data_IF_510561592207
#
_entry.id   IF_510561592207
#
_cell.length_a   1.000
_cell.length_b   1.000
_cell.length_c   1.000
_cell.angle_alpha   90.00
_cell.angle_beta   90.00
_cell.angle_gamma   90.00
#
_symmetry.space_group_name_H-M   'P 1'
#
loop_
_entity.id
_entity.type
_entity.pdbx_description
1 polymer ?
#
# COMPACT_ATOMS: atom_id res chain seq x y z
N UNK A 1 -21.45 -10.70 -32.46
CA UNK A 1 -23.00 -10.97 -32.63
C UNK A 1 -23.60 -10.85 -31.01
N UNK A 2 -24.39 -10.65 -30.78
CA UNK A 2 -24.88 -10.96 -29.11
C UNK A 2 -25.95 -11.77 -29.56
N UNK A 3 -25.68 -13.32 -29.43
CA UNK A 3 -26.75 -14.39 -30.03
C UNK A 3 -27.64 -14.82 -28.76
N UNK A 4 -28.27 -15.29 -28.79
CA UNK A 4 -29.38 -15.76 -27.59
C UNK A 4 -28.64 -16.81 -27.35
N UNK A 5 -29.31 -17.06 -25.98
CA UNK A 5 -28.52 -17.94 -25.57
C UNK A 5 -26.84 -17.96 -24.42
N UNK A 6 -26.08 -16.85 -25.51
CA UNK A 6 -24.90 -16.73 -24.91
C UNK A 6 -24.51 -16.09 -23.71
N UNK A 7 -23.68 -16.51 -22.63
CA UNK A 7 -23.37 -15.40 -21.44
C UNK A 7 -23.16 -14.15 -22.13
N UNK A 8 -23.38 -12.93 -21.78
CA UNK A 8 -22.75 -11.74 -22.39
C UNK A 8 -21.81 -11.12 -21.67
N UNK A 9 -21.58 -11.36 -20.12
CA UNK A 9 -19.84 -11.25 -19.50
C UNK A 9 -19.13 -12.16 -20.83
N UNK A 10 -18.94 -13.34 -21.03
CA UNK A 10 -18.18 -14.09 -22.29
C UNK A 10 -18.20 -13.16 -23.36
N UNK A 11 -18.82 -12.81 -24.08
CA UNK A 11 -19.23 -12.04 -25.20
C UNK A 11 -18.20 -10.74 -25.07
N UNK A 12 -18.72 -10.34 -24.03
CA UNK A 12 -17.88 -8.75 -23.51
C UNK A 12 -16.07 -9.15 -23.54
N UNK A 13 -16.15 -9.87 -22.13
CA UNK A 13 -14.46 -10.44 -22.09
C UNK A 13 -13.94 -10.65 -23.67
N UNK A 14 -14.08 -11.71 -24.87
CA UNK A 14 -14.09 -12.07 -25.76
C UNK A 14 -13.66 -10.74 -26.79
N UNK A 15 -14.58 -9.57 -26.72
CA UNK A 15 -13.99 -8.69 -27.11
C UNK A 15 -13.11 -7.57 -26.69
N UNK A 16 -13.23 -7.54 -25.38
CA UNK A 16 -12.53 -6.73 -24.58
C UNK A 16 -10.57 -7.30 -25.16
N UNK A 17 -10.48 -8.20 -25.10
CA UNK A 17 -9.30 -9.00 -24.83
C UNK A 17 -8.98 -9.33 -26.12
N UNK A 18 -9.45 -8.56 -27.45
CA UNK A 18 -9.06 -9.31 -28.82
C UNK A 18 -8.03 -8.35 -28.66
N UNK A 19 -6.91 -8.71 -29.54
CA UNK A 19 -5.89 -8.04 -29.89
C UNK A 19 -5.85 -6.84 -30.92
N UNK A 20 -6.95 -6.77 -31.74
CA UNK A 20 -7.02 -5.25 -32.25
C UNK A 20 -8.36 -4.45 -31.71
N UNK A 21 -8.40 -4.69 -30.20
CA UNK A 21 -8.71 -3.84 -29.10
C UNK A 21 -7.77 -3.10 -28.60
N UNK A 22 -7.69 -1.71 -29.73
CA UNK A 22 -6.53 -0.95 -28.98
C UNK A 22 -6.82 0.15 -27.24
N UNK A 23 -7.52 -0.38 -26.66
CA UNK A 23 -8.21 0.55 -25.67
C UNK A 23 -7.49 -0.59 -24.72
N UNK A 24 -8.09 -1.72 -24.06
CA UNK A 24 -8.01 -2.94 -22.80
C UNK A 24 -6.69 -2.86 -22.37
N UNK A 25 -5.78 -3.33 -23.42
CA UNK A 25 -4.38 -3.49 -23.07
C UNK A 25 -3.82 -2.66 -22.74
N UNK A 26 -3.87 -1.40 -23.23
CA UNK A 26 -3.25 -0.07 -23.32
C UNK A 26 -3.66 0.31 -21.12
N UNK A 27 -4.85 0.41 -21.55
CA UNK A 27 -5.68 0.92 -19.85
C UNK A 27 -5.19 -0.18 -19.13
N UNK A 28 -4.81 -1.38 -19.20
CA UNK A 28 -4.64 -2.39 -18.15
C UNK A 28 -3.16 -2.12 -17.88
N UNK A 29 -2.47 -1.97 -19.01
CA UNK A 29 -1.01 -1.68 -18.90
C UNK A 29 -0.63 -0.33 -17.98
N UNK A 30 -1.09 0.61 -18.20
CA UNK A 30 -1.13 1.57 -17.67
C UNK A 30 -1.75 1.72 -15.97
N UNK A 31 -2.51 0.89 -16.21
CA UNK A 31 -3.18 0.89 -14.26
C UNK A 31 -2.00 -0.17 -13.50
N UNK A 32 -1.56 -1.34 -14.26
CA UNK A 32 -0.50 -1.92 -13.22
C UNK A 32 0.61 -1.31 -12.90
N UNK A 33 0.66 -0.25 -14.07
CA UNK A 33 2.17 0.31 -13.78
C UNK A 33 1.89 1.03 -12.90
N UNK A 34 0.75 2.00 -12.99
CA UNK A 34 0.64 3.00 -11.84
C UNK A 34 0.42 2.03 -10.58
N UNK A 35 0.10 0.81 -10.43
CA UNK A 35 -0.10 0.39 -9.18
C UNK A 35 0.96 0.22 -8.29
N UNK A 36 2.83 -0.41 -9.89
CA UNK A 36 3.77 -0.44 -9.08
C UNK A 36 4.51 0.68 -8.74
N UNK A 37 4.68 1.99 -9.97
CA UNK A 37 5.78 2.78 -9.57
C UNK A 37 4.56 4.20 -9.13
N UNK A 38 3.13 3.43 -8.46
CA UNK A 38 2.72 4.96 -8.01
C UNK A 38 1.79 6.00 -8.97
N UNK A 39 2.80 6.27 -10.04
CA UNK A 39 1.81 7.04 -11.51
C UNK A 39 1.85 6.50 -12.63
N UNK A 40 1.03 6.52 -13.12
CA UNK A 40 1.29 6.00 -14.61
C UNK A 40 1.45 6.57 -15.61
N UNK A 41 1.80 5.94 -17.18
CA UNK A 41 2.15 6.44 -18.56
C UNK A 41 1.63 7.61 -18.42
N UNK A 42 0.13 7.50 -18.68
CA UNK A 42 -0.70 8.19 -18.83
C UNK A 42 -1.59 8.55 -17.70
N UNK A 43 -1.85 9.89 -16.92
CA UNK A 43 -2.16 10.19 -15.92
C UNK A 43 -3.17 11.49 -16.26
N UNK A 44 -4.79 11.74 -15.80
CA UNK A 44 -5.50 10.38 -14.73
C UNK A 44 -5.72 9.04 -15.45
N UNK A 45 -5.60 8.16 -14.60
CA UNK A 45 -5.22 6.31 -15.22
C UNK A 45 -6.41 6.52 -16.23
N UNK A 46 -7.82 6.80 -16.06
CA UNK A 46 -8.87 6.79 -17.01
C UNK A 46 -8.78 7.72 -17.97
N UNK A 47 -8.29 8.63 -18.41
CA UNK A 47 -7.96 9.58 -19.60
C UNK A 47 -7.47 9.06 -20.60
N UNK A 48 -7.30 8.17 -20.74
CA UNK A 48 -6.84 7.64 -22.33
C UNK A 48 -7.40 8.09 -23.68
N UNK A 49 -7.28 9.74 -23.94
CA UNK A 49 -7.40 10.29 -24.91
C UNK A 49 -6.53 10.62 -25.77
N UNK A 50 -6.68 11.16 -27.01
CA UNK A 50 -5.45 11.52 -27.57
C UNK A 50 -4.78 12.59 -27.47
N UNK A 51 -5.25 13.62 -26.91
CA UNK A 51 -4.92 14.58 -26.09
C UNK A 51 -4.61 14.92 -25.34
N UNK A 52 -4.19 13.50 -24.15
CA UNK A 52 -3.52 12.83 -23.31
C UNK A 52 -2.44 12.14 -23.10
N UNK A 53 -1.55 12.65 -24.33
CA UNK A 53 -0.65 11.31 -24.83
C UNK A 53 0.34 10.85 -23.43
N UNK A 54 0.67 9.77 -23.64
CA UNK A 54 1.33 8.81 -22.22
C UNK A 54 3.05 9.64 -22.51
N UNK A 55 3.36 9.97 -20.97
CA UNK A 55 4.72 10.48 -20.59
C UNK A 55 6.04 9.72 -21.77
N UNK A 56 5.59 8.40 -21.96
CA UNK A 56 6.71 7.51 -22.58
C UNK A 56 5.54 6.67 -23.38
N UNK A 57 4.85 6.87 -25.18
CA UNK A 57 4.20 6.27 -25.63
C UNK A 57 4.60 5.20 -26.37
N UNK A 58 5.77 4.77 -26.99
CA UNK A 58 7.26 3.75 -27.18
C UNK A 58 6.50 2.54 -26.45
N UNK A 59 6.63 3.36 -25.44
CA UNK A 59 6.66 2.10 -23.55
C UNK A 59 5.52 1.46 -23.35
N UNK A 60 4.63 2.20 -23.63
CA UNK A 60 3.07 1.85 -23.55
C UNK A 60 2.36 0.95 -24.38
N UNK A 61 2.85 1.13 -25.49
CA UNK A 61 2.57 0.47 -27.02
C UNK A 61 3.60 -1.15 -26.79
N UNK A 62 4.50 -0.97 -25.82
CA UNK A 62 5.69 -2.19 -25.94
C UNK A 62 4.84 -2.76 -24.82
N UNK A 63 4.16 -2.14 -23.81
CA UNK A 63 3.81 -3.10 -22.64
C UNK A 63 2.61 -3.53 -23.14
N UNK A 64 1.41 -2.87 -23.47
CA UNK A 64 0.55 -3.60 -24.30
C UNK A 64 0.40 -4.45 -25.21
N UNK A 65 1.56 -4.52 -25.90
CA UNK A 65 1.98 -5.79 -26.64
C UNK A 65 2.10 -6.90 -26.42
N UNK A 66 3.08 -6.54 -24.87
CA UNK A 66 3.55 -7.53 -24.05
C UNK A 66 2.87 -8.61 -23.41
N UNK A 67 1.16 -7.81 -22.58
CA UNK A 67 -0.11 -8.17 -21.80
C UNK A 67 -0.33 -8.88 -22.51
N UNK A 68 -0.62 -8.55 -24.52
CA UNK A 68 -1.42 -9.65 -25.31
C UNK A 68 -0.81 -10.75 -25.63
N UNK A 69 0.80 -10.50 -25.72
CA UNK A 69 1.42 -12.07 -25.81
C UNK A 69 0.93 -12.85 -24.79
N UNK A 70 1.19 -12.69 -23.29
CA UNK A 70 1.04 -13.04 -22.21
C UNK A 70 -0.42 -13.53 -21.83
N UNK A 71 -1.12 -12.88 -22.93
CA UNK A 71 -2.75 -13.73 -23.10
C UNK A 71 -3.07 -12.81 -21.87
N UNK A 72 -2.90 -11.82 -21.43
CA UNK A 72 -3.58 -11.04 -20.26
C UNK A 72 -3.08 -12.24 -18.59
N UNK A 73 -1.94 -13.24 -18.89
CA UNK A 73 -1.44 -13.41 -17.61
C UNK A 73 -0.72 -12.00 -16.42
N UNK A 74 -1.83 -11.32 -15.82
CA UNK A 74 -1.04 -10.40 -14.80
C UNK A 74 -0.20 -11.14 -13.90
N UNK A 75 0.18 -11.86 -13.95
CA UNK A 75 1.25 -12.49 -13.11
C UNK A 75 2.38 -12.62 -13.63
N UNK A 76 2.66 -13.42 -14.62
CA UNK A 76 3.77 -12.89 -15.79
C UNK A 76 3.89 -11.12 -15.96
N UNK A 77 2.94 -10.50 -16.15
CA UNK A 77 3.03 -8.85 -16.63
C UNK A 77 3.77 -8.36 -15.24
N UNK A 78 3.10 -8.71 -14.34
CA UNK A 78 3.93 -8.25 -12.81
C UNK A 78 5.40 -8.52 -12.62
N UNK A 79 5.51 -10.13 -13.01
CA UNK A 79 7.09 -10.05 -13.08
C UNK A 79 7.77 -9.18 -13.33
N UNK A 80 8.04 -8.89 -15.41
CA UNK A 80 8.07 -8.22 -15.89
C UNK A 80 8.37 -6.97 -15.60
N UNK A 81 7.45 -6.20 -15.11
CA UNK A 81 7.31 -4.91 -14.80
C UNK A 81 7.71 -4.84 -13.36
N UNK A 82 8.20 -5.92 -12.12
CA UNK A 82 9.24 -5.91 -10.99
C UNK A 82 10.48 -5.90 -11.17
N UNK A 83 10.75 -6.90 -12.18
CA UNK A 83 12.19 -7.35 -12.77
C UNK A 83 12.93 -5.62 -13.51
N UNK A 84 11.80 -4.85 -14.11
CA UNK A 84 12.24 -3.45 -14.43
C UNK A 84 13.63 -2.89 -13.92
N UNK A 85 14.21 -2.37 -14.66
CA UNK A 85 15.50 -1.69 -13.83
C UNK A 85 14.60 0.00 -13.67
N UNK A 86 13.40 0.31 -14.08
CA UNK A 86 13.22 1.11 -13.79
C UNK A 86 12.53 1.28 -12.18
N UNK A 87 11.93 -0.07 -11.79
CA UNK A 87 11.64 -0.48 -10.81
C UNK A 87 12.56 -0.70 -9.50
N UNK A 88 13.81 -1.23 -10.18
CA UNK A 88 15.08 -1.11 -9.53
C UNK A 88 15.71 -0.03 -9.03
N UNK A 89 15.15 0.76 -9.07
CA UNK A 89 15.93 2.29 -9.32
C UNK A 89 16.09 3.16 -7.62
N UNK A 90 17.35 3.44 -7.18
CA UNK A 90 17.26 4.18 -6.10
C UNK A 90 16.00 5.42 -5.73
N UNK A 91 15.05 5.36 -4.58
CA UNK A 91 14.73 6.80 -4.34
C UNK A 91 15.43 8.05 -4.20
N UNK A 92 16.49 7.67 -3.82
CA UNK A 92 17.32 8.70 -3.74
C UNK A 92 17.53 9.85 -5.12
N UNK A 93 17.92 11.17 -4.75
CA UNK A 93 17.68 12.18 -6.29
C UNK A 93 19.02 12.69 -6.19
N UNK A 94 18.81 13.35 -6.99
CA UNK A 94 20.30 13.95 -7.35
C UNK A 94 19.65 15.35 -7.52
N UNK A 95 20.45 16.27 -8.14
CA UNK A 95 20.19 18.21 -8.46
C UNK A 95 19.55 18.36 -9.58
N UNK A 96 19.48 16.72 -10.25
CA UNK A 96 18.90 16.94 -11.63
C UNK A 96 17.60 16.75 -12.22
N UNK A 97 17.45 15.67 -10.93
CA UNK A 97 16.01 15.10 -10.81
C UNK A 97 15.74 14.75 -9.81
N UNK A 98 15.38 15.93 -8.88
CA UNK A 98 14.49 16.17 -7.72
C UNK A 98 13.17 16.24 -8.18
N UNK A 99 13.03 17.00 -9.01
CA UNK A 99 11.93 17.37 -9.52
C UNK A 99 10.81 16.78 -10.16
N UNK A 100 11.79 15.25 -11.23
CA UNK A 100 11.40 14.71 -11.70
C UNK A 100 10.02 14.01 -11.17
N UNK A 101 8.84 14.21 -11.55
CA UNK A 101 7.44 13.06 -11.43
C UNK A 101 6.80 12.29 -12.11
N UNK A 102 7.64 12.61 -13.56
CA UNK A 102 6.90 11.71 -14.73
C UNK A 102 7.57 10.88 -15.09
N UNK A 103 8.69 10.95 -15.41
CA UNK A 103 9.84 10.22 -16.32
C UNK A 103 10.43 9.00 -15.81
N UNK A 104 10.47 8.91 -14.40
CA UNK A 104 10.28 7.41 -13.55
C UNK A 104 12.23 7.30 -13.42
N UNK A 105 13.00 8.64 -13.36
CA UNK A 105 14.36 8.78 -13.01
C UNK A 105 14.32 8.63 -11.59
N UNK A 106 13.62 8.15 -11.09
CA UNK A 106 13.94 7.58 -9.23
C UNK A 106 12.73 6.61 -9.27
N UNK A 107 13.07 5.98 -7.96
CA UNK A 107 11.81 4.79 -7.36
C UNK A 107 10.97 6.42 -6.93
N UNK A 108 9.62 6.18 -6.63
CA UNK A 108 8.42 7.19 -6.29
C UNK A 108 8.32 6.82 -4.97
N UNK A 109 7.94 7.53 -3.90
CA UNK A 109 7.30 7.24 -2.66
C UNK A 109 5.69 7.09 -3.20
N UNK A 110 5.14 6.26 -2.59
CA UNK A 110 3.92 5.67 -2.35
C UNK A 110 3.31 5.05 -1.13
N UNK A 111 2.05 6.09 -0.65
CA UNK A 111 1.62 5.66 0.79
C UNK A 111 0.88 4.61 0.42
N UNK A 112 0.83 3.93 1.64
CA UNK A 112 0.07 3.02 0.91
C UNK A 112 -1.39 2.79 1.70
N UNK A 113 -2.05 1.78 0.69
CA UNK A 113 -3.86 1.82 0.39
C UNK A 113 -4.53 2.06 2.21
N UNK A 114 -5.17 2.69 2.38
CA UNK A 114 -6.16 2.54 3.51
C UNK A 114 -5.87 0.94 4.31
N UNK A 115 -6.80 0.11 3.50
CA UNK A 115 -7.02 -1.39 3.96
C UNK A 115 -5.31 -2.15 4.29
N UNK A 116 -4.64 -2.03 3.59
CA UNK A 116 -3.30 -2.06 3.28
C UNK A 116 -2.91 -1.65 4.83
N UNK A 117 -2.53 -0.43 4.95
CA UNK A 117 -1.91 0.06 6.17
C UNK A 117 -2.98 -0.75 7.35
N UNK A 118 -4.41 -0.34 7.82
CA UNK A 118 -4.83 -0.79 8.43
C UNK A 118 -4.80 -2.33 8.89
N UNK A 119 -4.26 -3.34 8.28
CA UNK A 119 -3.74 -4.75 8.18
C UNK A 119 -2.30 -4.85 8.53
N UNK A 120 -1.44 -3.57 8.26
CA UNK A 120 -0.18 -3.36 8.53
C UNK A 120 -0.46 -3.14 10.13
N UNK A 121 -0.98 -2.33 10.65
CA UNK A 121 -1.46 -1.97 12.57
C UNK A 121 -1.68 -2.82 12.69
N UNK A 122 -2.46 -3.85 12.21
CA UNK A 122 -3.16 -5.05 13.04
C UNK A 122 -2.17 -6.04 13.04
N UNK A 123 -1.09 -6.53 11.72
CA UNK A 123 -0.40 -7.24 12.28
C UNK A 123 0.86 -6.79 12.92
N UNK A 124 1.21 -5.61 12.78
CA UNK A 124 2.35 -5.46 14.39
C UNK A 124 1.98 -5.08 15.08
N UNK A 125 0.52 -5.09 15.62
CA UNK A 125 -0.04 -4.71 16.96
C UNK A 125 -0.17 -6.18 17.72
N UNK A 126 -0.81 -6.82 16.34
CA UNK A 126 -0.94 -8.43 17.09
C UNK A 126 -2.36 -8.71 16.89
N UNK A 127 -3.31 -7.51 16.80
CA UNK A 127 -3.95 -7.39 17.64
C UNK A 127 -5.28 -6.94 16.02
N UNK A 128 -5.96 -8.01 15.91
CA UNK A 128 -7.02 -8.18 14.47
C UNK A 128 -8.04 -7.08 14.90
N UNK A 129 -8.38 -6.23 13.61
CA UNK A 129 -9.51 -5.31 13.14
C UNK A 129 -10.67 -6.22 13.30
N UNK A 130 -11.77 -5.62 14.29
CA UNK A 130 -13.14 -6.25 13.35
C UNK A 130 -13.96 -5.52 13.04
N UNK A 131 -14.73 -6.06 11.99
CA UNK A 131 -15.21 -5.40 11.17
C UNK A 131 -16.98 -5.87 11.64
N UNK A 132 -17.73 -4.83 11.59
CA UNK A 132 -19.34 -5.36 11.82
C UNK A 132 -19.35 -6.46 10.44
N UNK A 133 -20.29 -7.20 10.92
CA UNK A 133 -21.14 -8.31 10.83
C UNK A 133 -19.93 -9.40 9.73
N UNK A 134 -18.75 -9.28 10.15
CA UNK A 134 -17.69 -10.19 9.41
C UNK A 134 -16.83 -10.90 10.83
N UNK A 135 -16.82 -12.23 10.58
CA UNK A 135 -15.89 -12.94 10.99
C UNK A 135 -14.60 -12.30 12.04
N UNK A 136 -13.73 -12.37 13.04
CA UNK A 136 -12.84 -12.10 13.69
C UNK A 136 -11.33 -12.90 13.18
N UNK A 137 -10.73 -11.99 12.49
CA UNK A 137 -9.70 -12.25 12.00
C UNK A 137 -9.45 -12.01 10.40
N UNK A 138 -10.69 -11.88 10.00
CA UNK A 138 -10.50 -11.14 8.28
C UNK A 138 -9.92 -9.30 8.49
N UNK A 139 -8.95 -9.95 7.22
CA UNK A 139 -8.01 -8.26 7.04
C UNK A 139 -9.33 -7.73 6.33
N UNK A 140 -8.69 -5.91 6.09
CA UNK A 140 -8.80 -5.04 5.61
C UNK A 140 -9.55 -5.28 4.24
N UNK A 141 -8.40 -5.90 3.49
CA UNK A 141 -8.35 -5.94 2.28
C UNK A 141 -9.47 -6.91 1.27
N UNK A 142 -9.49 -7.96 2.42
CA UNK A 142 -10.59 -9.24 2.17
C UNK A 142 -12.31 -8.43 1.86
N UNK A 143 -12.47 -7.53 2.75
CA UNK A 143 -13.71 -6.73 3.15
C UNK A 143 -13.88 -5.66 1.75
N UNK A 144 -14.93 -6.39 1.15
CA UNK A 144 -14.93 -5.86 0.14
C UNK A 144 -16.48 -4.77 -0.06
N UNK A 145 -17.06 -5.07 1.18
CA UNK A 145 -17.90 -3.57 1.40
C UNK A 145 -17.45 -2.55 2.07
N UNK A 146 -17.60 -1.05 0.72
CA UNK A 146 -17.21 -0.28 0.73
C UNK A 146 -18.27 0.59 1.85
N UNK A 147 -19.36 -0.05 2.51
CA UNK A 147 -20.41 1.00 3.34
C UNK A 147 -20.30 0.52 4.57
N UNK A 148 -18.88 0.19 4.85
CA UNK A 148 -19.09 -0.37 6.50
C UNK A 148 -17.92 0.51 7.28
N UNK A 149 -19.03 0.94 8.48
CA UNK A 149 -18.34 2.26 8.53
C UNK A 149 -16.90 1.91 9.35
N UNK A 150 -16.01 2.63 9.12
CA UNK A 150 -14.54 2.77 9.33
C UNK A 150 -13.81 4.05 9.49
N UNK A 151 -13.52 4.70 10.53
CA UNK A 151 -13.10 6.43 10.26
C UNK A 151 -11.56 6.65 10.03
N UNK A 152 -11.02 5.18 10.01
CA UNK A 152 -9.95 5.04 9.64
C UNK A 152 -9.49 4.88 7.82
N UNK A 153 -10.80 3.77 7.78
CA UNK A 153 -10.42 3.86 6.19
C UNK A 153 -10.97 5.14 5.36
N UNK A 154 -11.83 5.83 6.25
CA UNK A 154 -12.72 7.31 5.20
C UNK A 154 -11.60 8.14 4.89
N UNK A 155 -10.75 8.36 6.86
CA UNK A 155 -9.40 9.35 6.94
C UNK A 155 -8.59 8.77 6.13
N UNK A 156 -8.01 7.88 5.50
CA UNK A 156 -7.18 7.30 4.78
C UNK A 156 -7.44 6.99 2.95
N UNK A 157 -8.72 7.68 2.97
CA UNK A 157 -9.01 7.66 1.20
C UNK A 157 -9.58 6.83 0.42
N UNK A 158 -9.92 5.85 1.29
CA UNK A 158 -10.49 4.54 0.84
C UNK A 158 -12.34 4.80 -0.19
N UNK A 159 -12.07 4.38 -1.31
CA UNK A 159 -13.33 5.12 -2.48
C UNK A 159 -14.46 4.31 -1.50
N UNK A 160 -15.45 5.39 -1.46
CA UNK A 160 -16.83 4.68 -1.41
C UNK A 160 -18.00 4.33 -2.68
N UNK A 161 -16.73 4.42 -3.80
CA UNK A 161 -17.66 3.69 -5.02
C UNK A 161 -18.92 4.33 -5.61
N UNK A 162 -18.77 5.65 -5.03
CA UNK A 162 -19.96 6.79 -5.28
C UNK A 162 -20.08 6.99 -7.04
N UNK A 163 -18.94 6.68 -7.48
CA UNK A 163 -18.65 7.31 -8.98
C UNK A 163 -17.64 5.58 -9.56
N UNK A 164 -17.25 5.87 -10.98
CA UNK A 164 -16.46 4.93 -12.00
C UNK A 164 -14.49 5.52 -11.65
N UNK A 165 -14.93 6.31 -10.90
CA UNK A 165 -13.33 7.27 -11.38
C UNK A 165 -12.29 6.89 -10.51
N UNK A 166 -11.10 6.73 -10.60
CA UNK A 166 -9.86 6.09 -10.30
C UNK A 166 -9.31 6.98 -8.96
N UNK A 167 -9.99 8.73 -9.24
CA UNK A 167 -9.55 9.91 -8.28
C UNK A 167 -10.28 9.11 -7.36
N UNK A 168 -11.66 9.10 -7.22
CA UNK A 168 -12.28 8.95 -5.59
C UNK A 168 -11.47 8.62 -4.79
N UNK A 169 -10.01 7.29 -4.74
CA UNK A 169 -8.87 7.03 -3.78
C UNK A 169 -8.37 8.70 -3.35
N UNK A 170 -8.33 8.94 -2.34
CA UNK A 170 -7.04 10.07 -1.90
C UNK A 170 -5.69 9.75 -1.85
N UNK A 171 -5.05 10.02 -2.16
CA UNK A 171 -3.74 9.42 -2.21
C UNK A 171 -2.77 10.52 -1.73
N UNK A 172 -3.17 11.72 -1.44
CA UNK A 172 -2.45 12.76 -1.22
C UNK A 172 -2.30 12.63 0.20
N UNK A 173 -1.19 13.09 1.00
CA UNK A 173 -0.99 12.91 2.33
C UNK A 173 -1.67 14.15 3.14
N UNK A 174 -2.36 13.42 4.12
CA UNK A 174 -2.91 14.89 4.91
C UNK A 174 -2.53 14.98 5.99
N UNK A 175 -2.80 16.22 6.59
CA UNK A 175 -2.45 16.58 8.41
C UNK A 175 -3.84 15.54 9.06
N UNK A 176 -4.92 15.38 8.15
CA UNK A 176 -5.93 14.52 9.44
C UNK A 176 -5.42 12.99 9.76
N UNK A 177 -4.77 12.37 8.73
CA UNK A 177 -3.92 11.13 8.64
C UNK A 177 -2.91 11.08 9.61
N UNK A 178 -1.95 12.08 9.28
CA UNK A 178 -0.81 12.32 10.24
C UNK A 178 -1.30 12.23 12.26
N UNK A 179 -2.42 13.01 12.29
CA UNK A 179 -2.93 13.14 13.52
C UNK A 179 -3.72 11.86 14.02
N UNK A 180 -4.47 11.48 13.01
CA UNK A 180 -5.39 10.23 13.31
C UNK A 180 -4.32 9.08 14.01
N UNK A 181 -2.98 9.11 13.32
CA UNK A 181 -2.08 7.79 13.07
C UNK A 181 -1.66 7.85 14.93
N UNK A 182 -1.41 9.13 15.34
CA UNK A 182 -0.74 9.67 16.58
C UNK A 182 -1.68 9.71 17.79
N UNK A 183 -3.36 10.05 17.46
CA UNK A 183 -3.89 10.22 18.23
C UNK A 183 -5.26 9.34 18.61
N UNK A 184 -5.56 8.45 17.60
CA UNK A 184 -6.66 7.72 17.25
C UNK A 184 -6.46 6.57 18.76
N UNK A 185 -8.06 6.68 19.18
CA UNK A 185 -8.15 5.83 20.31
C UNK A 185 -8.14 4.32 19.62
N UNK A 186 -8.51 3.86 18.50
CA UNK A 186 -7.98 2.94 18.17
C UNK A 186 -7.03 2.33 17.77
N UNK A 187 -6.03 3.28 17.15
CA UNK A 187 -4.72 2.41 16.81
C UNK A 187 -4.33 2.45 18.51
N UNK A 188 -4.46 3.23 19.28
CA UNK A 188 -3.84 3.18 20.79
C UNK A 188 -4.48 2.07 21.76
N UNK A 189 -5.67 1.87 21.60
CA UNK A 189 -6.20 0.50 21.64
C UNK A 189 -5.31 -0.98 21.03
N UNK A 190 -5.48 -0.99 20.42
CA UNK A 190 -4.79 -1.87 19.72
C UNK A 190 -3.15 -2.15 20.11
N UNK A 191 -2.64 -1.13 20.05
CA UNK A 191 -0.75 -1.25 20.82
C UNK A 191 -1.05 -1.40 22.37
N UNK A 192 -2.06 -1.03 22.98
CA UNK A 192 -1.77 -1.51 24.85
C UNK A 192 -3.24 -2.64 24.78
N UNK A 193 -3.38 -3.47 23.76
CA UNK A 193 -4.13 -4.82 23.94
C UNK A 193 -3.62 -5.39 25.18
N UNK A 194 -4.06 -6.51 25.80
CA UNK A 194 -3.24 -7.53 26.51
C UNK A 194 -3.00 -8.37 26.23
N UNK A 195 -3.38 -8.98 25.04
CA UNK A 195 -3.33 -9.83 23.79
C UNK A 195 -2.37 -9.06 23.33
N UNK A 196 -1.96 -8.38 23.09
CA UNK A 196 -1.54 -7.84 21.87
C UNK A 196 0.63 -7.66 21.91
N UNK A 197 0.84 -7.54 20.87
CA UNK A 197 2.28 -8.10 20.78
C UNK A 197 3.32 -7.23 21.95
N UNK A 198 3.19 -6.05 22.36
CA UNK A 198 3.69 -5.12 22.99
C UNK A 198 3.57 -6.30 24.62
N UNK A 199 2.53 -6.19 24.90
CA UNK A 199 2.12 -7.06 26.26
C UNK A 199 2.72 -8.56 26.53
N UNK A 200 2.68 -9.21 24.98
CA UNK A 200 3.40 -10.53 25.00
C UNK A 200 5.33 -10.48 24.93
N UNK A 201 5.52 -9.78 24.65
CA UNK A 201 6.74 -9.54 24.79
C UNK A 201 7.39 -8.74 26.15
N UNK A 202 6.45 -7.80 26.86
CA UNK A 202 6.72 -7.35 28.20
C UNK A 202 6.94 -8.85 29.11
N UNK A 203 5.78 -9.30 28.80
CA UNK A 203 5.81 -10.57 29.89
C UNK A 203 6.43 -11.49 29.33
N UNK A 204 7.62 -11.35 28.48
CA UNK A 204 8.55 -12.42 27.72
C UNK A 204 10.02 -12.31 28.95
N UNK A 205 10.83 -13.25 28.69
CA UNK A 205 12.04 -13.31 29.48
C UNK A 205 13.19 -12.92 28.33
N UNK A 206 12.58 -12.01 27.44
CA UNK A 206 13.62 -11.38 26.72
C UNK A 206 14.44 -10.27 27.02
N UNK A 207 15.75 -10.27 26.55
CA UNK A 207 16.59 -9.40 26.94
C UNK A 207 15.47 -8.09 26.11
N UNK A 208 16.24 -6.93 26.60
CA UNK A 208 15.32 -5.54 26.28
C UNK A 208 15.83 -5.09 24.52
N UNK A 209 16.83 -5.42 23.95
CA UNK A 209 17.36 -5.69 22.47
C UNK A 209 16.36 -6.81 21.57
N UNK A 210 16.21 -7.88 22.21
CA UNK A 210 15.29 -8.96 21.98
C UNK A 210 13.81 -8.49 21.83
N UNK A 211 13.56 -7.57 22.38
CA UNK A 211 12.23 -6.84 22.08
C UNK A 211 12.29 -5.89 21.16
N UNK A 212 13.34 -4.86 21.08
CA UNK A 212 13.78 -3.83 20.07
C UNK A 212 13.41 -4.93 18.94
N UNK A 213 14.17 -5.30 18.30
CA UNK A 213 14.37 -6.09 17.56
C UNK A 213 13.30 -6.64 16.26
N UNK A 214 12.27 -7.42 17.47
CA UNK A 214 10.89 -8.29 17.58
C UNK A 214 10.23 -6.89 16.99
N UNK A 215 9.92 -5.76 17.36
CA UNK A 215 8.97 -4.08 16.97
C UNK A 215 9.71 -4.34 16.00
N UNK A 216 10.87 -4.35 15.94
CA UNK A 216 11.29 -3.54 14.04
C UNK A 216 11.34 -4.35 12.87
N UNK A 217 11.34 -5.72 13.25
CA UNK A 217 11.40 -6.66 12.22
C UNK A 217 9.05 -7.00 11.96
N UNK A 218 8.32 -7.03 13.19
CA UNK A 218 7.24 -6.73 13.00
C UNK A 218 6.73 -5.40 12.61
N UNK A 219 7.45 -4.33 12.21
CA UNK A 219 6.61 -3.16 11.81
C UNK A 219 7.49 -2.68 10.17
N UNK A 220 8.80 -2.89 10.47
CA UNK A 220 9.36 -2.47 9.49
C UNK A 220 10.09 -3.64 8.20
N UNK A 221 10.13 -4.64 9.00
CA UNK A 221 10.30 -6.26 8.64
C UNK A 221 12.21 -6.13 8.04
N UNK A 222 12.67 -5.33 8.88
CA UNK A 222 14.13 -5.05 9.27
C UNK A 222 14.52 -4.91 10.73
N UNK A 223 15.90 -5.06 10.90
CA UNK A 223 16.64 -4.61 12.31
C UNK A 223 16.71 -3.05 12.73
N UNK A 224 17.02 -3.02 13.80
CA UNK A 224 17.02 -1.50 14.13
C UNK A 224 18.73 -0.52 13.62
N UNK A 225 19.02 0.09 12.88
CA UNK A 225 20.46 0.60 12.39
C UNK A 225 21.15 0.64 14.31
N UNK A 226 22.25 0.99 14.26
CA UNK A 226 22.79 1.41 15.58
C UNK A 226 22.66 2.26 16.50
N UNK A 227 21.92 3.51 15.55
CA UNK A 227 21.91 4.91 16.07
C UNK A 227 20.34 4.94 16.97
N UNK A 228 19.23 3.54 15.70
CA UNK A 228 17.82 3.52 16.46
C UNK A 228 18.11 2.44 17.35
N UNK A 229 19.29 1.63 17.44
CA UNK A 229 19.11 1.14 18.51
C UNK A 229 19.45 1.59 20.07
N UNK A 230 20.70 2.53 20.03
CA UNK A 230 20.79 3.02 20.84
C UNK A 230 19.59 4.14 21.62
N UNK A 231 18.89 4.45 20.88
CA UNK A 231 17.42 5.62 21.26
C UNK A 231 16.60 4.95 21.18
N UNK A 232 16.33 3.56 21.22
CA UNK A 232 15.34 2.75 22.07
C UNK A 232 15.66 1.97 22.87
N UNK A 233 16.81 1.71 23.52
CA UNK A 233 17.26 1.22 24.59
C UNK A 233 17.58 2.41 25.58
N UNK A 234 17.60 3.43 25.36
CA UNK A 234 17.65 4.74 26.30
C UNK A 234 15.84 5.37 26.73
N UNK A 235 14.93 4.68 25.72
CA UNK A 235 13.73 4.43 26.24
C UNK A 235 13.11 3.62 26.93
N UNK A 236 13.80 2.63 26.69
CA UNK A 236 13.31 1.24 27.72
C UNK A 236 14.14 1.55 29.35
N UNK A 237 15.35 2.45 29.14
CA UNK A 237 16.05 2.71 30.60
C UNK A 237 14.92 4.05 31.25
N UNK A 238 14.83 4.66 30.72
CA UNK A 238 14.07 6.16 30.86
C UNK A 238 12.21 5.75 31.55
N UNK A 239 12.07 4.33 30.85
CA UNK A 239 10.45 4.19 31.21
C UNK A 239 10.55 3.38 32.31
N UNK A 240 9.73 3.64 33.72
CA UNK A 240 9.17 3.06 34.81
C UNK A 240 8.67 0.98 34.29
N UNK A 241 8.23 1.10 33.19
CA UNK A 241 7.58 -0.13 32.94
C UNK A 241 7.81 -0.73 31.81
N UNK A 242 8.41 -2.00 31.80
CA UNK A 242 8.78 -2.54 30.89
C UNK A 242 7.79 -2.60 29.48
N UNK A 243 6.47 -2.77 29.91
CA UNK A 243 5.29 -2.74 28.81
C UNK A 243 5.07 -1.12 28.28
N UNK A 244 5.54 -0.25 29.05
CA UNK A 244 5.08 0.86 28.57
C UNK A 244 6.20 1.31 27.68
N UNK A 245 7.56 1.15 27.75
CA UNK A 245 8.50 0.95 27.02
C UNK A 245 8.37 0.66 24.96
N UNK A 246 7.68 -0.96 25.49
CA UNK A 246 7.56 -1.58 24.66
C UNK A 246 6.27 -0.81 23.68
N UNK A 247 5.35 0.05 24.11
CA UNK A 247 4.01 0.47 24.03
C UNK A 247 4.28 1.85 22.65
N UNK A 248 5.62 2.14 23.44
CA UNK A 248 5.92 4.10 23.35
C UNK A 248 6.61 3.58 21.81
N UNK A 249 7.87 2.54 21.73
CA UNK A 249 8.40 2.34 20.69
C UNK A 249 7.63 1.45 19.38
N UNK A 250 6.75 0.55 19.85
CA UNK A 250 5.53 0.16 18.60
C UNK A 250 4.91 1.68 18.11
N UNK A 251 4.43 2.54 18.88
CA UNK A 251 3.84 3.69 18.75
C UNK A 251 4.74 4.41 17.77
N UNK A 252 5.78 5.19 17.75
CA UNK A 252 6.91 5.35 17.10
C UNK A 252 7.54 4.79 16.01
N UNK A 253 7.12 3.60 15.76
CA UNK A 253 7.38 3.49 14.36
C UNK A 253 6.10 2.93 13.89
N UNK A 254 4.94 3.03 14.71
CA UNK A 254 3.74 2.72 13.40
C UNK A 254 3.57 4.59 12.88
N UNK A 255 4.09 5.68 13.42
CA UNK A 255 4.39 7.09 13.00
C UNK A 255 5.26 7.66 12.07
N UNK A 256 6.32 6.30 11.64
CA UNK A 256 7.34 6.80 10.88
C UNK A 256 6.77 7.11 9.52
N UNK A 257 7.78 7.72 8.59
CA UNK A 257 7.43 7.67 7.37
C UNK A 257 7.74 6.62 6.58
N UNK A 258 8.38 5.58 7.20
CA UNK A 258 8.98 4.03 6.52
C UNK A 258 7.86 3.31 6.95
N UNK A 259 6.70 3.48 7.87
CA UNK A 259 5.85 2.42 7.75
C UNK A 259 4.48 2.47 6.81
N UNK A 260 4.59 3.64 6.57
CA UNK A 260 3.04 4.26 5.79
C UNK A 260 3.17 4.63 4.49
N UNK A 261 4.47 4.64 4.27
CA UNK A 261 5.23 4.48 2.74
C UNK A 261 5.69 3.66 2.20
N UNK A 262 5.39 3.07 1.09
CA UNK A 262 6.42 2.05 0.54
C UNK A 262 7.48 2.80 -0.83
N UNK A 263 8.21 2.16 -0.69
CA UNK A 263 9.19 2.50 -1.91
C UNK A 263 8.95 1.68 -3.69
#
# INVERSE_FOLDING_TARGET
>A
ELTSGRDRRQVFAEWATRPQNPFFARTMANRLFAHYFGRGLVEPLDDLRATNPASNEPLLDALADHLIELRFDLKAFSQTLLNSQVYQLSSEVNESNQLDEQNYSHAAWKPLPAEVLLDAVSQATAVAEQFNGWPTGYRAIQVWDNKLPSHFLEVFGRPKRLTVCACERGTEPSIAQVLHLMNSPDTMRKIQDRTGRTARLASSDRAADGIIDELYLATLARFPSEAERQLMQQAFAESNNRREAAEDILWTLLNTKEFVFNR
#
